data_IF_560483895429
#
_entry.id   IF_560483895429
#
_cell.length_a   1.000
_cell.length_b   1.000
_cell.length_c   1.000
_cell.angle_alpha   90.00
_cell.angle_beta   90.00
_cell.angle_gamma   90.00
#
_symmetry.space_group_name_H-M   'P 1'
#
loop_
_entity.id
_entity.type
_entity.pdbx_description
1 polymer ?
#
# COMPACT_ATOMS: atom_id res chain seq x y z
N UNK A 1 -16.53 -12.66 14.66
CA UNK A 1 -15.41 -11.72 13.39
C UNK A 1 -14.19 -11.81 13.79
N UNK A 2 -13.63 -11.48 15.19
CA UNK A 2 -12.68 -11.67 15.27
C UNK A 2 -11.42 -12.93 14.88
N UNK A 3 -12.23 -14.57 15.20
CA UNK A 3 -12.06 -15.71 14.86
C UNK A 3 -11.29 -15.55 13.12
N UNK A 4 -12.16 -14.82 12.47
CA UNK A 4 -11.93 -14.75 10.81
C UNK A 4 -10.81 -13.94 10.82
N UNK A 5 -10.67 -12.88 11.36
CA UNK A 5 -9.74 -12.13 11.32
C UNK A 5 -8.62 -12.30 11.45
N UNK A 6 -8.10 -13.08 12.63
CA UNK A 6 -7.20 -13.73 12.80
C UNK A 6 -6.51 -14.92 12.67
N UNK A 7 -7.18 -15.40 11.22
CA UNK A 7 -6.92 -16.41 10.47
C UNK A 7 -6.09 -15.86 9.09
N UNK A 8 -6.39 -14.63 8.85
CA UNK A 8 -5.88 -14.31 7.55
C UNK A 8 -4.44 -13.18 8.20
N UNK A 9 -4.96 -12.64 9.16
CA UNK A 9 -4.05 -11.78 10.20
C UNK A 9 -3.09 -12.47 10.18
N UNK A 10 -3.21 -13.46 11.34
CA UNK A 10 -1.56 -13.92 12.15
C UNK A 10 -0.82 -14.82 10.70
N UNK A 11 -0.99 -15.39 9.81
CA UNK A 11 -0.35 -15.24 8.64
C UNK A 11 0.43 -14.44 8.34
N UNK A 12 -0.37 -13.18 7.60
CA UNK A 12 0.15 -11.90 7.13
C UNK A 12 1.42 -11.34 8.41
N UNK A 13 1.09 -11.43 9.66
CA UNK A 13 1.69 -10.89 10.38
C UNK A 13 3.31 -11.46 10.45
N UNK A 14 3.30 -13.39 10.40
CA UNK A 14 4.30 -13.78 10.52
C UNK A 14 4.92 -13.73 9.10
N UNK A 15 4.78 -13.49 7.88
CA UNK A 15 5.01 -13.05 6.66
C UNK A 15 6.01 -11.82 6.85
N UNK A 16 5.21 -10.55 7.38
CA UNK A 16 6.01 -8.91 7.48
C UNK A 16 7.38 -9.84 8.32
N UNK A 17 6.90 -10.30 9.69
CA UNK A 17 8.11 -10.21 10.70
C UNK A 17 9.12 -11.49 10.78
N UNK A 18 8.84 -12.50 9.55
CA UNK A 18 9.81 -13.52 9.81
C UNK A 18 10.63 -13.39 8.52
N UNK A 19 10.15 -12.82 7.26
CA UNK A 19 10.37 -12.71 5.98
C UNK A 19 10.73 -11.74 5.86
N UNK A 20 9.47 -10.63 5.41
CA UNK A 20 9.49 -9.29 4.67
C UNK A 20 11.03 -8.28 5.56
N UNK A 21 10.74 -8.10 7.20
CA UNK A 21 11.61 -7.25 7.92
C UNK A 21 13.05 -7.75 7.78
N UNK A 22 13.42 -8.93 8.29
CA UNK A 22 14.74 -9.28 7.99
C UNK A 22 15.21 -9.17 7.03
N UNK A 23 14.83 -9.55 5.72
CA UNK A 23 15.50 -9.26 4.67
C UNK A 23 15.45 -7.85 4.21
N UNK A 24 14.78 -7.01 4.67
CA UNK A 24 14.39 -5.36 4.68
C UNK A 24 16.04 -4.84 5.32
N UNK A 25 16.10 -5.16 6.47
CA UNK A 25 17.38 -4.60 7.31
C UNK A 25 18.51 -5.19 7.07
N UNK A 26 18.43 -6.65 6.01
CA UNK A 26 19.92 -6.68 5.35
C UNK A 26 20.07 -5.95 4.40
N UNK A 27 19.27 -5.42 3.47
CA UNK A 27 19.04 -4.98 2.24
C UNK A 27 19.35 -3.30 2.21
N UNK A 28 18.50 -2.92 2.95
CA UNK A 28 18.23 -1.10 3.52
C UNK A 28 20.20 -0.76 3.71
N UNK A 29 20.66 -1.14 4.42
CA UNK A 29 22.11 -0.79 4.53
C UNK A 29 23.31 -0.97 3.00
N UNK A 30 23.10 -2.04 2.21
CA UNK A 30 23.46 -1.61 1.12
C UNK A 30 22.75 -1.25 -0.01
N UNK A 31 21.81 -0.73 0.21
CA UNK A 31 20.87 -0.05 -0.68
C UNK A 31 21.97 0.69 -1.65
N UNK A 32 22.85 1.79 -0.96
CA UNK A 32 23.14 2.72 -1.45
C UNK A 32 24.65 2.15 -2.29
N UNK A 33 25.21 1.44 -1.93
CA UNK A 33 26.30 0.52 -2.81
C UNK A 33 26.08 0.08 -4.30
N UNK A 34 24.47 0.19 -4.70
CA UNK A 34 24.35 -0.46 -5.55
C UNK A 34 23.67 0.86 -6.32
N UNK A 35 23.59 0.66 -7.75
CA UNK A 35 22.65 1.77 -8.70
C UNK A 35 22.28 0.22 -9.53
N UNK A 36 20.43 0.80 -9.49
CA UNK A 36 19.63 -0.06 -9.95
C UNK A 36 18.89 0.75 -11.40
N UNK A 37 19.17 0.31 -12.84
CA UNK A 37 18.97 1.64 -13.74
C UNK A 37 19.08 2.46 -13.98
N UNK A 38 20.34 2.68 -13.48
CA UNK A 38 20.92 4.70 -13.28
C UNK A 38 20.67 5.15 -11.79
N UNK A 39 19.57 4.54 -10.84
CA UNK A 39 19.06 5.39 -9.75
C UNK A 39 19.36 4.50 -8.67
N UNK A 40 20.14 5.19 -7.68
CA UNK A 40 20.77 5.06 -7.03
C UNK A 40 19.56 3.86 -5.70
N UNK A 41 19.99 2.90 -5.51
CA UNK A 41 19.28 2.23 -4.74
C UNK A 41 18.65 2.73 -2.81
N UNK A 42 19.52 3.37 -2.72
CA UNK A 42 18.50 4.36 -1.51
C UNK A 42 17.12 4.96 -2.06
N UNK A 43 17.90 5.65 -2.68
CA UNK A 43 16.56 7.13 -3.48
C UNK A 43 15.45 5.53 -4.39
N UNK A 44 15.53 4.70 -4.43
CA UNK A 44 14.85 3.74 -5.00
C UNK A 44 14.39 2.95 -3.64
N UNK A 45 14.62 2.82 -2.56
CA UNK A 45 13.95 2.48 -1.05
C UNK A 45 13.38 3.25 -0.47
N UNK A 46 13.84 4.73 -0.55
CA UNK A 46 12.86 6.10 0.17
C UNK A 46 11.75 6.47 -0.99
N UNK A 47 11.47 6.34 -1.86
CA UNK A 47 10.75 6.39 -2.78
C UNK A 47 9.55 5.04 -2.76
N UNK A 48 10.39 4.28 -2.61
CA UNK A 48 9.30 2.71 -2.54
C UNK A 48 8.33 2.71 -1.55
N UNK A 49 9.23 3.00 -0.29
CA UNK A 49 8.00 2.97 1.01
C UNK A 49 7.53 4.20 0.89
N UNK A 50 7.74 5.93 0.58
CA UNK A 50 7.10 6.80 1.02
C UNK A 50 5.82 7.08 -0.27
N UNK A 51 5.99 6.16 -1.39
CA UNK A 51 5.11 6.56 -2.29
C UNK A 51 4.38 5.01 -3.17
N UNK A 52 5.85 4.11 -3.17
CA UNK A 52 5.75 2.89 -3.67
C UNK A 52 4.48 1.96 -2.90
N UNK A 53 4.83 1.92 -1.97
CA UNK A 53 4.01 1.35 -0.75
C UNK A 53 2.54 2.04 -0.27
N UNK A 54 2.06 2.87 -0.80
CA UNK A 54 1.01 3.83 -0.22
C UNK A 54 0.22 3.64 -1.62
N UNK A 55 0.79 4.10 -3.09
CA UNK A 55 0.09 3.94 -4.59
C UNK A 55 0.06 2.27 -4.51
N UNK A 56 1.15 1.59 -4.08
CA UNK A 56 0.13 -0.14 -4.63
C UNK A 56 -0.89 -0.83 -3.95
N UNK A 57 -1.18 0.01 -2.55
CA UNK A 57 -2.45 -0.36 -1.76
C UNK A 57 -3.82 -0.08 -2.14
N UNK A 58 -3.71 1.57 -2.91
CA UNK A 58 -4.52 1.95 -3.76
C UNK A 58 -4.42 1.23 -5.27
N UNK A 59 -3.49 0.78 -5.24
CA UNK A 59 -3.83 -0.42 -6.85
C UNK A 59 -4.59 -1.30 -6.57
N UNK A 60 -4.25 -2.07 -5.33
CA UNK A 60 -4.54 -3.62 -5.33
C UNK A 60 -6.00 -3.34 -4.51
N UNK A 61 -6.16 -2.40 -3.82
CA UNK A 61 -7.70 -2.11 -2.80
C UNK A 61 -8.60 -1.33 -4.64
N UNK A 62 -8.15 -0.82 -5.47
CA UNK A 62 -9.27 -0.27 -6.66
C UNK A 62 -9.58 -1.30 -7.41
N UNK A 63 -8.30 -2.25 -7.63
CA UNK A 63 -8.69 -3.40 -8.54
C UNK A 63 -9.85 -4.24 -8.02
N UNK A 64 -9.51 -4.66 -6.93
CA UNK A 64 -10.38 -5.52 -5.81
C UNK A 64 -12.12 -5.26 -5.52
N UNK A 65 -12.15 -3.48 -5.19
CA UNK A 65 -13.48 -3.47 -4.79
C UNK A 65 -13.84 -1.99 -5.55
N UNK A 66 -13.05 -1.20 -6.45
CA UNK A 66 -13.34 -0.20 -7.42
C UNK A 66 -14.40 -0.16 -8.38
N UNK A 67 -14.51 -1.73 -8.84
CA UNK A 67 -15.69 -1.54 -10.13
C UNK A 67 -16.95 -1.55 -9.22
N UNK A 68 -16.79 -2.72 -7.98
CA UNK A 68 -18.14 -2.80 -7.42
C UNK A 68 -18.63 -1.60 -6.61
N UNK A 69 -17.57 -0.39 -6.19
CA UNK A 69 -17.91 0.66 -5.61
C UNK A 69 -18.70 1.56 -6.72
N UNK A 70 -17.96 1.82 -7.47
CA UNK A 70 -18.60 2.41 -8.74
C UNK A 70 -20.01 2.39 -9.39
N UNK A 71 -20.12 0.96 -9.34
CA UNK A 71 -21.56 0.44 -10.15
C UNK A 71 -22.64 0.71 -9.06
N UNK A 72 -21.83 0.79 -7.79
CA UNK A 72 -22.79 1.51 -6.31
C UNK A 72 -23.30 2.77 -6.43
N UNK A 73 -22.49 3.08 -6.31
CA UNK A 73 -22.69 4.46 -6.66
C UNK A 73 -23.03 5.18 -7.87
N UNK A 74 -22.92 4.67 -8.94
CA UNK A 74 -24.08 5.00 -10.32
C UNK A 74 -25.94 4.24 -10.11
N UNK A 75 -25.69 3.41 -9.19
CA UNK A 75 -27.21 2.97 -9.72
C UNK A 75 -27.91 3.38 -8.37
N UNK A 76 -27.14 4.11 -7.41
CA UNK A 76 -27.71 4.44 -6.28
C UNK A 76 -28.20 3.19 -4.56
N UNK A 77 -27.79 1.69 -5.50
CA UNK A 77 -28.51 0.87 -4.44
C UNK A 77 -27.37 0.06 -4.33
N UNK A 78 -27.82 -0.37 -3.28
CA UNK A 78 -27.05 -1.71 -2.29
C UNK A 78 -27.63 -2.64 -1.41
N UNK A 79 -27.75 -4.36 -1.93
CA UNK A 79 -26.34 -4.54 -2.85
C UNK A 79 -27.11 -4.50 -4.51
N UNK A 80 -26.14 -4.81 -5.28
CA UNK A 80 -26.00 -4.56 -6.82
C UNK A 80 -27.10 -5.59 -7.52
N UNK A 81 -27.90 -5.43 -8.44
CA UNK A 81 -28.89 -6.07 -8.55
C UNK A 81 -28.46 -7.16 -9.28
N UNK A 82 -28.73 -8.62 -8.76
CA UNK A 82 -28.20 -9.55 -8.88
C UNK A 82 -27.03 -10.23 -8.26
N UNK A 83 -26.41 -9.43 -7.32
CA UNK A 83 -25.28 -9.54 -6.42
C UNK A 83 -25.87 -11.14 -5.66
N UNK A 84 -24.81 -12.03 -5.65
CA UNK A 84 -24.82 -12.98 -4.63
C UNK A 84 -24.43 -12.29 -3.17
N UNK A 85 -25.33 -12.47 -2.20
CA UNK A 85 -25.30 -12.16 -0.70
C UNK A 85 -24.94 -12.93 -0.17
N UNK A 86 -23.95 -12.94 0.91
CA UNK A 86 -23.75 -14.32 2.10
C UNK A 86 -25.12 -14.50 3.14
N UNK A 87 -25.71 -13.65 3.55
CA UNK A 87 -26.25 -13.32 4.21
C UNK A 87 -27.90 -12.40 3.17
N UNK A 88 -29.11 -12.88 3.65
CA UNK A 88 -30.14 -12.17 3.35
C UNK A 88 -29.84 -10.31 3.59
N UNK A 89 -29.65 -9.35 3.01
CA UNK A 89 -29.53 -8.38 2.95
C UNK A 89 -30.68 -7.38 2.76
N UNK A 90 -31.11 -6.71 3.16
CA UNK A 90 -32.04 -5.50 2.79
C UNK A 90 -31.58 -4.81 1.66
N UNK A 91 -32.50 -4.41 0.25
CA UNK A 91 -31.99 -3.40 -0.35
C UNK A 91 -32.16 -1.90 0.01
N UNK A 92 -31.25 -1.14 -0.04
CA UNK A 92 -31.06 0.24 0.23
C UNK A 92 -30.80 0.84 -0.85
N UNK A 93 -31.77 2.03 -0.80
CA UNK A 93 -31.86 2.84 -2.31
C UNK A 93 -31.12 4.47 -1.45
N UNK A 94 -31.08 5.05 -3.14
CA UNK A 94 -30.60 6.79 -2.87
C UNK A 94 -28.86 7.05 -2.12
N UNK A 95 -29.32 8.46 -1.25
CA UNK A 95 -28.17 8.45 -0.67
C UNK A 95 -27.48 7.59 0.13
N UNK A 96 -28.50 6.70 0.90
CA UNK A 96 -27.76 6.00 1.95
C UNK A 96 -26.85 4.95 1.12
N UNK A 97 -26.84 4.59 -0.03
CA UNK A 97 -26.52 3.73 -0.48
C UNK A 97 -25.77 3.92 -1.00
N UNK A 98 -24.88 5.46 -1.55
CA UNK A 98 -23.92 5.98 -2.19
C UNK A 98 -23.06 6.44 -0.79
N UNK A 99 -23.35 6.42 0.07
CA UNK A 99 -22.07 6.70 1.29
C UNK A 99 -20.89 6.10 1.32
N UNK A 100 -21.59 4.40 1.27
CA UNK A 100 -20.27 3.26 1.16
C UNK A 100 -19.14 3.73 0.07
N UNK A 101 -19.50 3.92 -1.25
CA UNK A 101 -18.88 4.21 -1.97
C UNK A 101 -17.80 5.32 -2.03
N UNK A 102 -18.71 6.24 -1.53
CA UNK A 102 -18.52 8.02 -1.09
C UNK A 102 -16.95 7.33 -0.14
N UNK A 103 -16.99 6.76 1.21
CA UNK A 103 -16.17 6.66 1.79
C UNK A 103 -15.28 5.91 1.51
N UNK A 104 -15.29 4.92 0.79
CA UNK A 104 -14.40 4.06 -0.45
C UNK A 104 -13.62 5.12 -1.27
N UNK A 105 -13.91 6.06 -1.49
CA UNK A 105 -13.38 6.33 -2.46
C UNK A 105 -12.92 7.85 -1.97
N UNK A 106 -12.99 8.58 -0.83
CA UNK A 106 -12.66 9.25 0.07
C UNK A 106 -11.28 8.84 0.55
N UNK A 107 -11.42 7.54 1.44
CA UNK A 107 -9.91 6.90 1.46
C UNK A 107 -8.77 6.94 0.57
N UNK A 108 -9.45 6.29 -0.95
CA UNK A 108 -8.63 6.09 -1.57
C UNK A 108 -7.70 7.44 -1.99
N UNK A 109 -8.65 8.65 -2.34
CA UNK A 109 -8.15 9.82 -2.43
C UNK A 109 -7.09 10.51 -1.35
N UNK A 110 -7.47 10.19 -0.49
CA UNK A 110 -6.55 10.58 0.91
C UNK A 110 -5.30 9.84 1.17
N UNK A 111 -5.56 8.54 0.57
CA UNK A 111 -4.19 7.39 0.48
C UNK A 111 -3.36 7.89 -0.84
N UNK A 112 -3.90 8.22 -2.12
CA UNK A 112 -3.30 8.89 -3.33
C UNK A 112 -2.60 10.42 -2.56
N UNK A 113 -3.44 11.32 -1.80
CA UNK A 113 -2.48 12.34 -1.55
C UNK A 113 -1.66 12.27 -0.48
N UNK A 114 -1.52 11.03 0.35
CA UNK A 114 -0.45 10.50 0.90
C UNK A 114 0.78 9.95 -0.07
N UNK A 115 0.31 9.47 -1.43
CA UNK A 115 1.70 9.28 -1.54
C UNK A 115 2.51 10.24 -2.74
N UNK A 116 1.46 11.55 -2.82
CA UNK A 116 1.76 12.58 -3.09
C UNK A 116 3.05 13.65 -2.85
N UNK A 117 2.25 13.25 -0.87
CA UNK A 117 3.24 13.93 0.14
C UNK A 117 4.23 12.99 0.07
N UNK A 118 4.15 11.90 0.15
CA UNK A 118 5.40 11.11 0.00
C UNK A 118 6.79 11.44 -0.79
N UNK A 119 6.34 12.28 -1.79
CA UNK A 119 7.38 12.00 -3.11
C UNK A 119 8.29 13.93 -2.40
N UNK A 120 7.38 14.28 -1.54
CA UNK A 120 7.98 15.66 -1.36
C UNK A 120 8.99 15.53 -0.20
N UNK A 121 7.99 14.40 0.72
CA UNK A 121 9.20 13.82 2.35
C UNK A 121 10.55 13.04 1.50
N UNK A 122 9.99 12.63 0.21
CA UNK A 122 11.33 11.38 -0.16
C UNK A 122 12.63 12.70 -0.74
N UNK A 123 12.02 13.54 -1.64
CA UNK A 123 12.80 15.03 -2.03
C UNK A 123 13.49 15.57 -0.68
N UNK A 124 12.51 16.11 0.00
CA UNK A 124 13.43 16.62 0.92
C UNK A 124 14.72 15.62 2.12
N UNK A 125 14.10 14.64 2.32
CA UNK A 125 14.97 13.41 3.51
C UNK A 125 15.88 13.37 2.47
N UNK A 126 16.22 12.80 1.29
CA UNK A 126 17.60 12.52 0.40
C UNK A 126 19.09 13.23 0.62
N UNK A 127 18.38 14.61 0.37
CA UNK A 127 19.87 15.08 0.80
C UNK A 127 20.21 15.14 1.83
N UNK A 128 19.54 15.13 3.13
CA UNK A 128 19.58 14.85 4.50
C UNK A 128 20.45 13.58 4.53
N UNK A 129 20.20 12.43 4.01
CA UNK A 129 21.10 11.12 4.51
C UNK A 129 22.59 11.12 3.60
N UNK A 130 23.34 10.95 4.88
CA UNK A 130 24.66 10.82 4.68
C UNK A 130 24.83 9.42 4.71
N UNK A 131 24.98 8.77 3.33
CA UNK A 131 25.42 7.05 3.44
C UNK A 131 26.74 7.14 3.99
N UNK A 132 26.78 5.90 4.92
CA UNK A 132 28.36 5.29 5.21
C UNK A 132 28.64 4.50 4.09
N UNK A 133 29.61 5.39 3.64
CA UNK A 133 30.35 4.26 2.97
C UNK A 133 31.14 3.05 3.08
N UNK A 134 31.32 3.33 4.65
CA UNK A 134 32.74 1.94 4.81
C UNK A 134 31.79 0.66 4.60
N UNK A 135 30.16 0.51 4.37
CA UNK A 135 30.10 -0.76 4.38
C UNK A 135 29.74 -0.99 3.07
N UNK A 136 30.42 -0.47 1.94
CA UNK A 136 30.48 -0.81 0.42
C UNK A 136 31.34 -1.80 0.43
N UNK A 137 32.45 -0.81 1.16
CA UNK A 137 33.69 -1.80 0.82
C UNK A 137 34.28 -2.84 2.02
N UNK A 138 33.64 -3.33 2.94
CA UNK A 138 34.05 -4.69 3.48
C UNK A 138 33.26 -5.38 2.69
N UNK A 139 32.65 -5.65 1.32
CA UNK A 139 32.21 -6.66 0.84
C UNK A 139 33.62 -7.13 -0.26
N UNK A 140 34.80 -6.71 -0.27
CA UNK A 140 35.75 -6.64 -1.30
C UNK A 140 36.88 -7.49 -0.51
N UNK A 141 37.16 -7.28 0.57
CA UNK A 141 37.88 -8.11 1.64
C UNK A 141 37.88 -9.90 1.93
N UNK A 142 36.96 -9.92 1.05
CA UNK A 142 36.34 -11.59 1.10
C UNK A 142 36.54 -12.62 -0.40
#
# INVERSE_FOLDING_TARGET
>A
MLLLTLLWAVPLLLLTTKIFLPWFDAVVPLAHCHEYLGINGLTLVIYGVLVGLPASLVVVVVLLEGRRSWRTWRLGQFPLPGEKVLRPTRYVYGRRARLRPALFFMVVLLVCGLSAQGWVWAGNLLPKLTPDLSVCFSGIER
#
